data_IF_191124390848
#
_entry.id   IF_191124390848
#
_cell.length_a   1.000
_cell.length_b   1.000
_cell.length_c   1.000
_cell.angle_alpha   90.00
_cell.angle_beta   90.00
_cell.angle_gamma   90.00
#
_symmetry.space_group_name_H-M   'P 1'
#
loop_
_entity.id
_entity.type
_entity.pdbx_description
1 polymer ?
#
# COMPACT_ATOMS: atom_id res chain seq x y z
N UNK A 1 -4.25 -24.15 18.93
CA UNK A 1 -4.47 -23.06 19.40
C UNK A 1 -4.41 -21.89 18.30
N UNK A 2 -3.91 -21.83 17.19
CA UNK A 2 -3.29 -20.87 16.15
C UNK A 2 -4.81 -20.21 15.96
N UNK A 3 -6.05 -20.89 15.40
CA UNK A 3 -7.04 -20.57 14.99
C UNK A 3 -8.07 -19.33 15.44
N UNK A 4 -7.97 -18.78 16.54
CA UNK A 4 -8.64 -18.11 17.19
C UNK A 4 -7.47 -16.69 17.06
N UNK A 5 -6.58 -16.39 17.11
CA UNK A 5 -5.96 -14.94 16.62
C UNK A 5 -6.21 -14.88 15.10
N UNK A 6 -6.29 -15.52 14.07
CA UNK A 6 -6.54 -15.50 13.35
C UNK A 6 -8.35 -15.23 12.28
N UNK A 7 -8.91 -15.93 13.25
CA UNK A 7 -10.15 -15.30 13.38
C UNK A 7 -11.07 -14.03 13.42
N UNK A 8 -9.87 -13.26 14.44
CA UNK A 8 -9.73 -11.98 15.52
C UNK A 8 -9.22 -10.56 14.39
N UNK A 9 -8.10 -10.98 13.54
CA UNK A 9 -7.62 -10.44 12.45
C UNK A 9 -8.43 -9.93 11.42
N UNK A 10 -9.19 -11.19 10.89
CA UNK A 10 -9.88 -10.99 9.64
C UNK A 10 -11.12 -10.20 10.06
N UNK A 11 -12.12 -10.54 10.99
CA UNK A 11 -12.78 -9.61 11.90
C UNK A 11 -12.70 -8.37 11.84
N UNK A 12 -11.66 -7.89 12.41
CA UNK A 12 -11.05 -6.92 12.74
C UNK A 12 -10.82 -6.13 11.32
N UNK A 13 -9.93 -6.23 9.90
CA UNK A 13 -9.99 -6.27 8.91
C UNK A 13 -11.13 -6.05 7.71
N UNK A 14 -11.91 -7.07 7.70
CA UNK A 14 -13.72 -6.80 7.93
C UNK A 14 -14.27 -5.50 8.26
N UNK A 15 -14.29 -5.03 9.51
CA UNK A 15 -14.31 -3.92 10.06
C UNK A 15 -14.30 -2.65 9.83
N UNK A 16 -13.06 -2.73 9.68
CA UNK A 16 -12.04 -1.95 8.62
C UNK A 16 -12.91 -1.26 7.80
N UNK A 17 -12.73 -2.11 6.94
CA UNK A 17 -13.20 -2.11 5.44
C UNK A 17 -14.54 -1.63 5.33
N UNK A 18 -15.55 -2.21 5.61
CA UNK A 18 -17.14 -1.80 6.22
C UNK A 18 -16.82 -0.24 6.55
N UNK A 19 -16.44 0.16 7.82
CA UNK A 19 -16.02 1.20 8.09
C UNK A 19 -15.74 2.54 7.07
N UNK A 20 -14.50 2.20 6.51
CA UNK A 20 -14.27 3.08 5.89
C UNK A 20 -15.16 3.36 4.26
N UNK A 21 -15.78 2.05 3.41
CA UNK A 21 -16.83 2.37 2.95
C UNK A 21 -17.62 3.18 3.28
N UNK A 22 -18.42 2.95 4.74
CA UNK A 22 -19.29 3.76 4.80
C UNK A 22 -18.99 5.71 4.78
N UNK A 23 -17.86 5.28 5.21
CA UNK A 23 -17.22 6.97 5.84
C UNK A 23 -16.87 7.42 3.81
N UNK A 24 -16.45 6.75 3.22
CA UNK A 24 -16.04 6.94 1.89
C UNK A 24 -17.60 7.22 1.14
N UNK A 25 -18.67 6.84 1.22
CA UNK A 25 -20.04 6.51 0.52
C UNK A 25 -20.32 8.47 1.57
N UNK A 26 -20.33 8.68 2.72
CA UNK A 26 -21.07 9.69 2.91
C UNK A 26 -20.36 10.67 2.62
N UNK A 27 -18.79 10.63 2.91
CA UNK A 27 -17.87 11.33 1.73
C UNK A 27 -18.34 11.96 0.31
N UNK A 28 -18.72 11.23 -0.59
CA UNK A 28 -19.11 11.46 -2.00
C UNK A 28 -20.35 12.10 -1.67
N UNK A 29 -21.30 11.86 -0.91
CA UNK A 29 -22.70 12.26 -0.90
C UNK A 29 -22.48 14.03 -0.26
N UNK A 30 -22.19 14.28 1.35
CA UNK A 30 -21.94 15.52 1.47
C UNK A 30 -20.60 16.62 1.21
N UNK A 31 -19.40 15.98 0.57
CA UNK A 31 -18.84 17.22 0.28
C UNK A 31 -18.46 17.12 -1.85
N UNK A 32 -19.72 17.01 -2.44
CA UNK A 32 -19.91 17.03 -3.58
C UNK A 32 -19.57 18.40 -4.30
N UNK A 33 -19.97 19.19 -3.31
CA UNK A 33 -19.55 20.56 -3.84
C UNK A 33 -18.22 21.29 -3.44
N UNK A 34 -17.60 20.27 -2.84
CA UNK A 34 -15.97 20.68 -2.36
C UNK A 34 -15.01 19.48 -3.00
N UNK A 35 -14.41 19.62 -3.95
CA UNK A 35 -13.79 18.35 -4.82
C UNK A 35 -12.31 18.55 -4.27
N UNK A 36 -11.98 19.08 -3.49
CA UNK A 36 -10.29 19.14 -3.17
C UNK A 36 -10.94 18.12 -1.67
N UNK A 37 -11.68 18.99 -1.36
CA UNK A 37 -11.36 18.15 0.59
C UNK A 37 -12.24 16.92 0.40
N UNK A 38 -13.20 16.29 -0.74
CA UNK A 38 -13.88 15.33 -1.12
C UNK A 38 -12.30 13.78 -1.36
N UNK A 39 -11.60 14.42 -2.63
CA UNK A 39 -10.57 13.55 -2.83
C UNK A 39 -9.66 13.37 -1.89
N UNK A 40 -9.74 14.95 -1.11
CA UNK A 40 -8.54 14.48 0.04
C UNK A 40 -8.82 12.99 1.32
N UNK A 41 -10.29 13.90 1.79
CA UNK A 41 -10.58 12.71 2.62
C UNK A 41 -11.11 10.93 1.71
N UNK A 42 -10.90 10.98 0.64
CA UNK A 42 -11.15 9.72 0.12
C UNK A 42 -9.74 9.17 -0.02
N UNK A 43 -9.00 9.83 -0.73
CA UNK A 43 -7.64 9.13 -0.68
C UNK A 43 -7.30 8.72 1.07
N UNK A 44 -7.28 9.56 2.03
CA UNK A 44 -6.99 9.19 3.24
C UNK A 44 -7.68 8.09 3.68
N UNK A 45 -8.81 7.88 3.90
CA UNK A 45 -9.67 6.71 3.82
C UNK A 45 -9.26 5.53 3.64
N UNK A 46 -9.10 5.47 1.97
CA UNK A 46 -8.33 4.59 1.50
C UNK A 46 -7.08 4.09 1.57
N UNK A 47 -6.25 4.97 2.15
CA UNK A 47 -4.98 4.50 2.20
C UNK A 47 -4.80 4.44 3.73
N UNK A 48 -5.79 4.73 4.48
CA UNK A 48 -5.98 4.43 5.97
C UNK A 48 -6.35 2.55 6.22
N UNK A 49 -7.48 1.84 5.01
CA UNK A 49 -7.49 1.09 4.79
C UNK A 49 -6.30 -0.18 4.27
N UNK A 50 -5.77 0.53 3.40
CA UNK A 50 -4.94 -0.43 3.03
C UNK A 50 -3.82 -0.71 4.17
N UNK A 51 -3.29 0.50 4.66
CA UNK A 51 -2.36 0.84 5.45
C UNK A 51 -2.54 -0.46 7.07
N UNK A 52 -3.69 0.02 7.25
CA UNK A 52 -4.04 -0.71 9.15
C UNK A 52 -4.73 -2.13 8.58
N UNK A 53 -5.24 -2.53 7.11
CA UNK A 53 -5.03 -3.94 6.85
C UNK A 53 -3.63 -4.64 6.42
N UNK A 54 -2.76 -3.90 6.18
CA UNK A 54 -1.35 -4.77 5.17
C UNK A 54 -1.09 -4.66 7.29
N UNK A 55 -0.70 -3.74 8.52
CA UNK A 55 -0.19 -3.80 9.50
C UNK A 55 -0.80 -5.47 10.03
N UNK A 56 -2.34 -5.71 9.85
CA UNK A 56 -2.68 -7.05 10.17
C UNK A 56 -2.36 -7.81 9.63
N UNK A 57 -2.42 -8.12 8.24
CA UNK A 57 -1.84 -8.88 7.64
C UNK A 57 -0.52 -9.49 7.90
N UNK A 58 0.52 -8.49 8.19
CA UNK A 58 1.97 -8.44 8.60
C UNK A 58 1.90 -9.70 9.93
N UNK A 59 1.21 -9.48 10.43
CA UNK A 59 1.17 -10.57 11.26
C UNK A 59 0.49 -11.81 10.99
N UNK A 60 -0.52 -11.87 10.59
CA UNK A 60 -0.95 -13.49 9.77
C UNK A 60 -0.38 -13.67 9.04
N UNK A 61 0.56 -12.98 8.69
CA UNK A 61 2.08 -13.91 7.27
C UNK A 61 2.90 -14.46 8.18
N UNK A 62 2.67 -15.03 9.28
CA UNK A 62 3.15 -15.62 10.44
C UNK A 62 2.82 -16.94 10.88
N UNK A 63 1.20 -16.75 10.60
CA UNK A 63 0.69 -18.11 10.46
C UNK A 63 0.43 -19.71 9.64
N UNK A 64 1.00 -20.60 10.24
CA UNK A 64 1.58 -21.90 9.12
C UNK A 64 -0.53 -22.13 8.44
N UNK A 65 -0.11 -22.38 7.82
CA UNK A 65 1.52 -22.97 6.80
C UNK A 65 1.84 -21.64 6.04
N UNK A 66 2.96 -21.29 6.09
CA UNK A 66 3.77 -20.13 5.25
C UNK A 66 4.50 -21.23 4.33
N UNK A 67 4.21 -20.67 3.01
CA UNK A 67 4.12 -19.34 2.72
C UNK A 67 2.55 -19.11 2.06
N UNK A 68 1.59 -20.00 1.72
CA UNK A 68 1.24 -20.27 1.10
C UNK A 68 -0.23 -19.47 2.05
N UNK A 69 -0.47 -19.49 3.28
CA UNK A 69 -1.76 -18.70 4.41
C UNK A 69 -1.40 -17.41 3.74
N UNK A 70 0.14 -16.88 3.83
CA UNK A 70 -0.06 -15.28 3.90
C UNK A 70 -0.18 -14.65 2.24
N UNK A 71 0.64 -15.78 1.47
CA UNK A 71 0.37 -15.61 0.05
C UNK A 71 -1.72 -15.07 -0.39
N UNK A 72 -2.18 -16.97 -0.06
CA UNK A 72 -3.86 -16.12 0.51
C UNK A 72 -4.38 -14.91 0.44
N UNK A 73 -4.01 -14.38 1.64
CA UNK A 73 -4.36 -13.32 2.29
C UNK A 73 -4.09 -12.26 1.97
N UNK A 74 -2.89 -11.98 0.62
CA UNK A 74 -2.30 -10.92 0.46
C UNK A 74 -3.08 -10.72 -0.13
N UNK A 75 -3.06 -11.47 -1.90
CA UNK A 75 -4.31 -12.03 -2.38
C UNK A 75 -5.75 -11.44 -2.53
N UNK A 76 -6.19 -11.91 -1.03
CA UNK A 76 -8.02 -11.47 -1.17
C UNK A 76 -8.07 -10.74 -0.56
N UNK A 77 -7.03 -9.97 0.21
CA UNK A 77 -7.16 -8.32 0.48
C UNK A 77 -6.43 -7.43 -0.54
N UNK A 78 -5.55 -7.34 -1.16
CA UNK A 78 -5.99 -6.52 -2.27
C UNK A 78 -6.69 -6.81 -3.32
N UNK A 79 -7.61 -7.91 -3.59
CA UNK A 79 -8.37 -8.17 -4.64
C UNK A 79 -10.09 -7.33 -4.07
N UNK A 80 -10.03 -7.05 -2.21
CA UNK A 80 -10.49 -6.66 -1.75
C UNK A 80 -10.72 -5.31 -1.60
N UNK A 81 -9.07 -4.67 -1.84
CA UNK A 81 -9.29 -3.08 -1.64
C UNK A 81 -9.46 -2.80 -2.81
N UNK A 82 -8.91 -3.91 -4.00
CA UNK A 82 -9.61 -2.79 -5.60
C UNK A 82 -10.89 -2.99 -5.93
N UNK A 83 -11.40 -3.82 -5.08
CA UNK A 83 -13.04 -3.58 -4.94
C UNK A 83 -13.51 -2.75 -4.64
N UNK A 84 -13.14 -2.34 -3.33
CA UNK A 84 -13.61 -1.20 -2.34
C UNK A 84 -12.67 -0.01 -2.16
N UNK A 85 -12.03 0.13 -2.70
CA UNK A 85 -10.71 1.57 -2.93
C UNK A 85 -10.99 1.95 -4.32
N UNK A 86 -12.44 2.02 -5.27
CA UNK A 86 -12.12 2.13 -6.84
C UNK A 86 -11.98 4.03 -6.60
N UNK A 87 -11.53 4.28 -7.46
CA UNK A 87 -11.05 6.22 -7.48
C UNK A 87 -10.02 6.86 -7.18
N UNK A 88 -9.19 5.84 -5.58
CA UNK A 88 -8.07 6.25 -5.05
C UNK A 88 -7.12 5.46 -5.53
N UNK A 89 -5.76 6.24 -5.65
CA UNK A 89 -4.62 5.51 -5.84
C UNK A 89 -3.94 5.01 -4.49
N UNK A 90 -4.07 5.25 -3.55
CA UNK A 90 -3.72 4.88 -1.92
C UNK A 90 -2.11 4.78 -2.45
N UNK A 91 -1.25 5.29 -2.80
CA UNK A 91 0.50 5.25 -3.42
C UNK A 91 0.79 6.28 -4.13
N UNK A 92 1.51 7.13 -3.41
CA UNK A 92 2.36 8.05 -3.72
C UNK A 92 2.73 8.04 -5.23
N UNK A 93 3.07 6.57 -5.76
CA UNK A 93 3.83 6.51 -6.73
C UNK A 93 3.16 6.13 -8.05
N UNK A 94 1.52 5.59 -7.61
CA UNK A 94 0.46 5.83 -8.06
C UNK A 94 -0.23 7.51 -8.47
N UNK A 95 0.51 7.99 -7.75
CA UNK A 95 -0.26 9.63 -8.07
C UNK A 95 0.85 10.34 -8.45
N UNK A 96 1.90 10.09 -8.68
CA UNK A 96 3.31 10.38 -9.48
C UNK A 96 3.21 10.30 -11.37
N UNK A 97 2.78 9.16 -11.53
CA UNK A 97 2.46 8.41 -12.96
C UNK A 97 1.32 9.38 -13.43
N UNK A 98 0.35 9.73 -13.04
CA UNK A 98 -0.54 10.74 -14.10
C UNK A 98 -0.45 12.02 -13.78
N UNK A 99 0.66 12.65 -12.88
CA UNK A 99 0.73 13.94 -12.73
C UNK A 99 1.87 14.18 -13.85
N UNK A 100 2.70 13.21 -14.46
CA UNK A 100 3.56 13.23 -15.16
C UNK A 100 3.05 13.45 -16.53
N UNK A 101 2.25 12.56 -16.66
CA UNK A 101 1.69 12.46 -17.82
C UNK A 101 0.12 13.34 -18.36
N UNK A 102 0.67 14.37 -17.15
CA UNK A 102 -0.73 15.58 -17.35
C UNK A 102 -2.11 15.43 -16.83
N UNK A 103 -2.15 13.93 -16.73
CA UNK A 103 -3.71 13.32 -16.00
C UNK A 103 -4.07 13.95 -14.72
N UNK A 104 -3.38 14.04 -13.95
CA UNK A 104 -3.31 15.15 -12.85
C UNK A 104 -2.36 16.26 -12.49
N UNK A 105 -3.56 16.99 -12.38
CA UNK A 105 -2.69 19.05 -11.96
C UNK A 105 -1.48 18.49 -10.58
N UNK A 106 -0.35 18.91 -10.69
CA UNK A 106 0.69 19.30 -9.53
C UNK A 106 -0.03 19.12 -7.56
N UNK A 107 -0.79 20.33 -8.24
CA UNK A 107 -1.42 20.63 -6.97
C UNK A 107 -2.62 19.71 -6.35
N UNK A 108 -3.11 19.12 -7.13
CA UNK A 108 -4.41 17.77 -6.95
C UNK A 108 -3.57 16.76 -6.51
N UNK A 109 -2.20 16.40 -7.31
CA UNK A 109 -1.33 15.05 -6.93
C UNK A 109 -0.84 15.56 -5.32
N UNK A 110 -0.49 16.38 -5.41
CA UNK A 110 0.21 17.04 -4.03
C UNK A 110 -0.69 16.51 -2.76
N UNK A 111 -2.00 17.21 -3.10
CA UNK A 111 -3.49 16.59 -1.91
C UNK A 111 -3.21 15.29 -1.82
N UNK A 112 -3.39 14.72 -2.88
CA UNK A 112 -3.77 12.99 -2.62
C UNK A 112 -2.29 12.11 -1.71
N UNK A 113 -1.25 12.74 -2.06
CA UNK A 113 -0.01 12.28 -1.44
C UNK A 113 0.18 12.94 -0.03
N UNK A 114 -0.64 14.27 0.09
CA UNK A 114 -0.35 14.50 1.64
C UNK A 114 -1.52 14.17 2.32
N UNK A 115 -2.95 13.40 1.98
CA UNK A 115 -3.59 12.60 2.19
C UNK A 115 -3.17 11.10 2.52
N UNK A 116 -2.55 10.13 2.16
CA UNK A 116 -1.76 9.07 2.00
C UNK A 116 -1.03 9.03 3.07
N UNK A 117 0.16 10.34 3.34
CA UNK A 117 0.87 9.97 3.98
C UNK A 117 0.14 10.51 5.57
N UNK A 118 -1.01 11.36 6.26
CA UNK A 118 -1.85 11.46 6.96
C UNK A 118 -2.45 9.91 7.41
N UNK A 119 -2.91 9.36 6.35
CA UNK A 119 -3.49 8.13 6.66
C UNK A 119 -2.76 7.10 6.94
N UNK A 120 -1.15 7.36 6.63
CA UNK A 120 -0.07 5.74 7.21
C UNK A 120 0.19 6.29 8.62
N UNK A 121 -0.08 7.58 8.99
CA UNK A 121 0.38 8.29 10.41
C UNK A 121 -1.00 7.41 11.06
N UNK A 122 -2.36 8.37 10.83
CA UNK A 122 -3.74 7.42 11.38
C UNK A 122 -3.46 5.85 11.46
N UNK A 123 -3.28 5.20 10.05
CA UNK A 123 -3.37 3.41 10.37
C UNK A 123 -2.33 3.13 11.42
N UNK A 124 -0.77 3.84 11.76
CA UNK A 124 -0.43 2.76 12.41
C UNK A 124 -0.50 3.44 13.83
N UNK A 125 -1.23 4.76 14.34
CA UNK A 125 -1.57 4.90 15.90
C UNK A 125 -2.71 4.24 15.80
N UNK A 126 -3.53 3.74 15.19
CA UNK A 126 -4.72 3.19 15.47
C UNK A 126 -4.57 1.87 15.56
N UNK A 127 -3.65 0.95 14.51
CA UNK A 127 -3.44 -0.13 15.01
C UNK A 127 -2.39 -0.57 16.06
N UNK A 128 -1.33 0.07 16.34
CA UNK A 128 -0.44 0.22 17.80
C UNK A 128 -1.39 0.39 19.24
N UNK A 129 -3.08 1.47 18.77
CA UNK A 129 -3.62 1.28 19.38
C UNK A 129 -4.60 0.11 20.03
N UNK A 130 -5.00 -0.76 19.06
CA UNK A 130 -5.83 -2.10 18.68
C UNK A 130 -5.22 -3.72 18.74
N UNK A 131 -3.59 -3.29 18.92
CA UNK A 131 -2.96 -4.00 19.60
C UNK A 131 -2.63 -3.77 21.11
N UNK A 132 -2.53 -2.88 21.54
CA UNK A 132 -2.49 -3.13 22.60
C UNK A 132 -3.80 -3.00 23.68
N UNK A 133 -4.92 -3.22 22.93
CA UNK A 133 -5.99 -4.33 23.94
C UNK A 133 -5.74 -5.92 23.76
N UNK A 134 -4.59 -6.26 23.30
CA UNK A 134 -4.56 -7.64 23.48
C UNK A 134 -5.37 -8.97 22.61
N UNK A 135 -6.05 -8.67 21.68
CA UNK A 135 -7.19 -8.97 21.21
C UNK A 135 -6.69 -10.25 21.00
N UNK A 136 -5.63 -10.85 20.41
CA UNK A 136 -5.05 -12.48 20.01
C UNK A 136 -3.37 -11.75 20.60
N UNK A 137 -3.04 -13.36 21.02
CA UNK A 137 -1.77 -13.40 21.05
C UNK A 137 -0.46 -12.52 19.94
N UNK A 138 -0.77 -12.84 19.10
CA UNK A 138 0.23 -11.84 17.82
C UNK A 138 0.37 -10.45 18.08
N UNK A 139 -1.33 -9.87 18.93
CA UNK A 139 -1.17 -8.55 19.29
C UNK A 139 -0.01 -7.82 20.37
N UNK A 140 0.75 -8.63 21.44
CA UNK A 140 1.70 -8.39 22.26
C UNK A 140 3.00 -8.51 21.18
N UNK A 141 3.24 -9.58 21.00
CA UNK A 141 4.30 -9.97 20.10
C UNK A 141 4.65 -8.50 18.81
N UNK A 142 3.78 -7.89 18.50
CA UNK A 142 3.71 -6.85 17.58
C UNK A 142 4.27 -6.05 18.44
N UNK A 143 3.62 -5.19 19.34
CA UNK A 143 3.77 -4.49 20.54
C UNK A 143 5.25 -4.53 21.10
N UNK A 144 5.47 -6.05 21.19
CA UNK A 144 7.14 -5.60 22.02
C UNK A 144 7.85 -6.34 21.08
N UNK A 145 8.23 -6.05 19.63
CA UNK A 145 9.12 -6.68 18.81
C UNK A 145 9.78 -5.48 18.05
N UNK A 146 9.65 -4.13 18.30
CA UNK A 146 10.24 -3.03 18.25
C UNK A 146 9.94 -3.14 16.39
N UNK A 147 10.41 -2.02 15.82
CA UNK A 147 11.16 -1.58 14.36
C UNK A 147 11.53 -2.93 14.11
N UNK A 148 11.63 -4.11 13.80
CA UNK A 148 12.23 -5.08 12.73
C UNK A 148 13.25 -4.40 11.61
N UNK A 149 14.12 -4.34 11.25
CA UNK A 149 14.67 -4.47 10.23
C UNK A 149 14.04 -4.81 8.86
N UNK A 150 13.34 -4.25 8.16
CA UNK A 150 12.62 -5.17 7.16
C UNK A 150 13.52 -5.60 5.74
N UNK A 151 14.62 -4.57 5.70
CA UNK A 151 15.72 -5.48 4.77
C UNK A 151 16.22 -6.25 5.66
N UNK A 152 16.62 -7.41 5.04
CA UNK A 152 17.34 -8.28 5.52
C UNK A 152 17.99 -8.16 3.49
N UNK A 153 18.41 -7.49 3.18
CA UNK A 153 19.66 -7.89 2.20
C UNK A 153 20.51 -6.13 2.29
N UNK A 154 21.18 -5.94 1.21
CA UNK A 154 22.20 -4.72 1.23
C UNK A 154 21.35 -3.82 1.09
N UNK A 155 21.66 -2.26 1.51
CA UNK A 155 20.77 -0.96 0.99
C UNK A 155 21.08 -0.82 -0.50
N UNK A 156 21.67 -0.82 -0.84
CA UNK A 156 22.04 -1.33 -2.89
C UNK A 156 20.94 -2.81 -3.22
N UNK A 157 20.85 -3.70 -2.81
CA UNK A 157 20.13 -4.93 -3.49
C UNK A 157 18.72 -4.05 -3.17
N UNK A 158 18.45 -3.90 -1.86
CA UNK A 158 16.98 -3.41 -1.64
C UNK A 158 16.29 -2.18 -2.32
N UNK A 159 17.65 -1.44 -2.80
CA UNK A 159 16.94 0.18 -3.31
C UNK A 159 16.59 -0.70 -4.82
N UNK A 160 17.57 -1.64 -5.51
CA UNK A 160 17.27 -2.16 -7.06
C UNK A 160 15.95 -2.91 -7.28
N UNK A 161 16.01 -3.95 -5.47
CA UNK A 161 14.27 -4.56 -5.93
C UNK A 161 13.38 -3.88 -5.99
N UNK A 162 13.49 -2.45 -5.14
CA UNK A 162 11.99 -1.58 -4.50
C UNK A 162 11.99 -1.07 -5.77
N UNK A 163 13.18 -0.65 -6.67
CA UNK A 163 13.03 0.28 -8.15
C UNK A 163 12.11 -0.98 -8.96
N UNK A 164 12.76 -2.16 -9.10
CA UNK A 164 12.26 -3.07 -10.14
C UNK A 164 10.78 -2.98 -9.49
N UNK A 165 10.57 -3.41 -8.80
CA UNK A 165 9.51 -3.62 -7.99
C UNK A 165 8.30 -2.78 -9.00
N UNK A 166 8.71 -1.52 -8.82
CA UNK A 166 7.72 -0.10 -8.62
C UNK A 166 7.99 0.08 -10.20
N UNK A 167 8.70 -0.71 -10.84
CA UNK A 167 8.67 -0.27 -12.25
C UNK A 167 7.70 -1.51 -13.19
N UNK A 168 8.15 -2.83 -12.63
CA UNK A 168 6.80 -3.72 -12.94
C UNK A 168 5.18 -3.46 -12.77
N UNK A 169 5.27 -3.22 -11.53
CA UNK A 169 3.71 -2.27 -11.20
C UNK A 169 3.17 -1.84 -11.52
N UNK A 170 4.26 -0.52 -12.27
CA UNK A 170 3.44 0.75 -13.14
C UNK A 170 3.06 0.23 -14.47
N UNK A 171 3.86 -0.26 -15.51
CA UNK A 171 4.10 -0.76 -16.64
C UNK A 171 2.63 -1.24 -16.40
N UNK A 172 2.80 -2.62 -15.50
CA UNK A 172 1.20 -3.32 -15.75
C UNK A 172 0.08 -2.61 -15.52
N UNK A 173 -0.10 -1.42 -14.48
CA UNK A 173 -1.05 -0.63 -14.22
C UNK A 173 -1.48 0.15 -15.72
N UNK A 174 -0.08 0.58 -16.47
CA UNK A 174 -0.95 1.31 -17.79
C UNK A 174 -1.13 0.15 -18.74
N UNK A 175 -0.61 -1.00 -18.97
CA UNK A 175 -0.94 -2.00 -19.91
C UNK A 175 -2.32 -2.75 -19.54
N UNK A 176 -2.86 -2.64 -18.37
CA UNK A 176 -3.59 -3.28 -18.08
C UNK A 176 -4.87 -1.96 -18.10
N UNK A 177 -4.95 -0.98 -17.92
CA UNK A 177 -5.84 -0.33 -17.85
C UNK A 177 -7.22 -0.11 -19.08
N UNK A 178 -7.02 -0.69 -20.11
CA UNK A 178 -8.41 -0.67 -20.68
C UNK A 178 -8.87 -2.60 -20.51
N UNK A 179 -8.24 -2.89 -20.17
CA UNK A 179 -8.96 -4.40 -19.34
C UNK A 179 -9.79 -3.78 -18.38
N UNK A 180 -10.88 -4.65 -18.88
CA UNK A 180 -12.04 -4.79 -18.20
C UNK A 180 -11.78 -4.54 -16.01
N UNK A 181 -12.39 -3.77 -15.81
CA UNK A 181 -12.46 -3.26 -14.35
C UNK A 181 -12.37 -4.75 -13.14
N UNK A 182 -13.78 -5.72 -13.71
CA UNK A 182 -13.60 -7.00 -12.75
C UNK A 182 -12.37 -7.58 -12.51
N UNK A 183 -12.01 -7.43 -13.89
CA UNK A 183 -10.54 -8.96 -14.10
C UNK A 183 -9.28 -7.59 -13.71
N UNK A 184 -9.59 -6.34 -14.28
CA UNK A 184 -8.39 -5.68 -14.08
C UNK A 184 -8.02 -5.88 -12.52
N UNK A 185 -8.86 -6.03 -11.64
CA UNK A 185 -8.41 -6.22 -9.71
C UNK A 185 -7.82 -7.47 -9.76
N UNK A 186 -7.95 -8.41 -9.92
CA UNK A 186 -7.52 -9.39 -9.79
C UNK A 186 -6.42 -9.70 -10.54
N UNK A 187 -5.98 -9.18 -12.22
CA UNK A 187 -4.55 -8.90 -12.18
C UNK A 187 -3.81 -8.55 -11.51
N UNK A 188 -4.01 -7.15 -11.33
CA UNK A 188 -3.26 -6.40 -10.05
C UNK A 188 -3.18 -7.07 -8.58
N UNK A 189 -3.77 -8.32 -8.08
CA UNK A 189 -4.24 -8.80 -6.90
C UNK A 189 -2.89 -9.40 -7.51
N UNK A 190 -2.99 -10.47 -8.88
CA UNK A 190 -1.79 -11.42 -8.48
C UNK A 190 -0.83 -10.82 -9.11
N UNK A 191 -0.43 -10.06 -9.48
CA UNK A 191 0.41 -9.39 -9.65
C UNK A 191 1.59 -8.72 -8.16
N UNK A 192 1.10 -8.05 -7.20
CA UNK A 192 1.35 -7.94 -6.05
C UNK A 192 1.65 -9.08 -5.37
N UNK A 193 0.89 -9.86 -5.23
CA UNK A 193 0.97 -11.35 -4.62
C UNK A 193 1.98 -11.65 -5.47
N UNK A 194 2.65 -11.73 -6.42
CA UNK A 194 3.93 -12.62 -7.02
C UNK A 194 4.93 -11.61 -6.57
N UNK A 195 5.12 -10.21 -6.54
CA UNK A 195 6.15 -9.76 -5.97
C UNK A 195 6.47 -9.96 -5.16
N UNK A 196 5.68 -9.68 -3.63
CA UNK A 196 5.38 -10.57 -2.48
C UNK A 196 6.09 -11.91 -2.20
N UNK A 197 5.37 -12.39 -2.81
CA UNK A 197 6.64 -13.96 -2.53
C UNK A 197 7.96 -13.81 -3.84
N UNK A 198 8.33 -13.12 -4.35
CA UNK A 198 9.52 -12.94 -5.01
C UNK A 198 10.97 -11.81 -4.23
N UNK A 199 9.93 -10.96 -3.78
CA UNK A 199 10.95 -10.16 -2.74
C UNK A 199 10.88 -9.93 -1.32
N UNK A 200 8.84 -10.21 -1.21
CA UNK A 200 8.72 -9.76 0.29
C UNK A 200 9.36 -9.87 1.78
N UNK A 201 10.40 -11.47 1.39
CA UNK A 201 11.33 -12.15 2.40
C UNK A 201 12.41 -10.78 2.47
N UNK A 202 13.06 -10.39 1.33
CA UNK A 202 13.93 -9.46 1.24
C UNK A 202 13.72 -7.81 1.96
N UNK A 203 12.87 -7.43 1.44
CA UNK A 203 12.65 -5.85 1.24
C UNK A 203 11.05 -5.77 2.38
N UNK A 204 10.24 -6.43 2.26
CA UNK A 204 8.66 -6.63 2.37
C UNK A 204 7.93 -6.33 1.15
N UNK A 205 8.50 -5.62 -0.01
CA UNK A 205 8.09 -5.72 -1.27
C UNK A 205 7.00 -4.63 -1.47
N UNK A 206 7.48 -3.50 -0.89
CA UNK A 206 6.19 -2.66 -0.31
C UNK A 206 5.94 -1.42 -1.64
N UNK A 207 7.23 -0.78 -2.27
CA UNK A 207 6.92 -0.12 -3.66
C UNK A 207 5.80 1.27 -3.26
N UNK A 208 5.55 1.36 -2.27
CA UNK A 208 4.66 2.77 -2.05
C UNK A 208 4.85 3.56 -0.76
N UNK A 209 5.70 4.39 -1.14
CA UNK A 209 6.12 5.15 0.20
C UNK A 209 5.41 5.87 1.33
N UNK A 210 4.10 5.61 1.27
CA UNK A 210 3.03 6.12 2.58
C UNK A 210 2.81 4.65 3.42
N UNK A 211 2.86 3.39 2.88
CA UNK A 211 2.71 2.25 3.16
C UNK A 211 3.91 1.78 3.96
N UNK A 212 4.96 2.46 3.11
CA UNK A 212 6.46 1.63 3.58
C UNK A 212 6.57 2.71 5.27
N UNK A 213 6.09 4.04 5.01
CA UNK A 213 5.89 4.40 6.07
C UNK A 213 4.85 4.37 7.52
N UNK A 214 3.55 3.72 7.33
CA UNK A 214 3.17 3.12 8.19
C UNK A 214 3.46 2.08 8.97
N UNK A 215 4.13 1.01 7.71
CA UNK A 215 4.67 -0.11 8.53
C UNK A 215 6.26 0.33 9.22
N UNK A 216 7.08 0.75 8.95
CA UNK A 216 8.37 1.17 9.55
C UNK A 216 8.40 2.68 10.15
N UNK A 217 7.72 3.24 10.23
CA UNK A 217 7.88 4.73 10.65
C UNK A 217 8.72 4.65 11.52
N UNK A 218 9.10 3.40 12.48
CA UNK A 218 9.92 3.74 13.90
C UNK A 218 11.61 3.56 13.68
N UNK A 219 11.47 2.91 12.60
CA UNK A 219 12.78 2.38 11.94
C UNK A 219 13.52 3.28 11.03
N UNK A 220 13.12 4.50 10.48
CA UNK A 220 12.56 5.96 9.82
C UNK A 220 13.86 6.44 10.57
N UNK A 221 14.04 6.64 12.32
CA UNK A 221 14.39 7.63 13.45
C UNK A 221 15.68 7.53 13.14
N UNK A 222 16.22 5.58 13.08
CA UNK A 222 17.80 5.55 13.41
C UNK A 222 18.71 5.62 11.98
N UNK A 223 17.34 5.43 10.87
CA UNK A 223 18.04 5.01 9.43
C UNK A 223 17.56 6.07 8.50
N UNK A 224 17.19 7.12 9.12
CA UNK A 224 16.04 7.95 7.57
C UNK A 224 16.28 7.73 6.79
N UNK A 225 17.55 7.97 6.27
CA UNK A 225 18.30 8.61 4.98
C UNK A 225 18.12 6.85 4.39
N UNK A 226 18.82 5.79 4.83
CA UNK A 226 18.78 4.64 3.85
C UNK A 226 16.82 4.27 3.41
N UNK A 227 16.64 4.36 4.77
CA UNK A 227 15.04 4.33 4.44
C UNK A 227 14.04 4.86 3.58
N UNK A 228 14.71 6.26 3.38
CA UNK A 228 13.94 7.12 2.62
C UNK A 228 14.63 6.57 0.95
N UNK A 229 15.93 6.08 0.52
CA UNK A 229 16.43 5.89 -0.26
C UNK A 229 15.97 4.82 -0.75
N UNK A 230 15.41 3.82 -0.08
CA UNK A 230 15.13 2.14 -0.42
C UNK A 230 13.48 2.19 -0.98
N UNK A 231 12.82 3.09 0.08
CA UNK A 231 11.60 2.60 0.47
C UNK A 231 11.03 3.87 -0.56
N UNK A 232 11.25 5.68 -0.64
CA UNK A 232 10.71 6.71 -0.98
C UNK A 232 11.37 6.88 -2.64
N UNK A 233 12.44 7.16 -2.61
CA UNK A 233 13.18 7.22 -3.83
C UNK A 233 13.16 6.14 -4.92
N UNK A 234 13.49 4.57 -4.69
CA UNK A 234 13.11 3.91 -5.65
C UNK A 234 12.03 3.54 -6.03
N UNK A 235 11.00 3.41 -5.29
CA UNK A 235 9.50 3.67 -6.01
C UNK A 235 9.61 4.69 -6.91
N UNK A 236 9.63 6.03 -6.31
CA UNK A 236 9.36 6.89 -7.08
C UNK A 236 9.92 7.46 -8.62
N UNK A 237 11.36 6.81 -8.11
CA UNK A 237 12.17 6.84 -9.57
C UNK A 237 11.75 5.52 -10.62
N UNK A 238 11.42 4.70 -10.09
CA UNK A 238 10.80 3.69 -10.92
C UNK A 238 9.71 4.07 -11.49
N UNK A 239 8.98 4.62 -10.87
CA UNK A 239 7.46 5.47 -11.44
C UNK A 239 7.31 6.21 -12.66
N UNK A 240 8.98 7.36 -12.29
CA UNK A 240 9.31 8.44 -13.25
C UNK A 240 9.93 7.88 -14.44
N UNK A 241 10.47 6.78 -14.41
CA UNK A 241 11.27 6.07 -15.32
C UNK A 241 10.26 5.38 -16.42
N UNK A 242 8.81 4.46 -15.67
CA UNK A 242 8.21 3.97 -16.51
C UNK A 242 7.27 5.18 -17.16
N UNK A 243 6.84 6.33 -16.53
CA UNK A 243 5.99 7.51 -17.14
C UNK A 243 6.79 7.76 -17.77
N UNK A 244 8.23 8.43 -18.05
CA UNK A 244 8.79 9.00 -19.39
C UNK A 244 9.32 7.90 -20.40
N UNK A 245 9.30 6.72 -20.44
CA UNK A 245 9.18 5.52 -21.14
C UNK A 245 8.07 5.66 -21.99
N UNK A 246 6.92 5.28 -21.04
CA UNK A 246 5.54 5.31 -21.90
C UNK A 246 5.23 6.48 -22.44
N UNK A 247 5.29 7.95 -22.04
CA UNK A 247 4.89 9.35 -22.52
C UNK A 247 5.65 9.58 -24.01
N UNK A 248 7.02 9.30 -23.59
CA UNK A 248 7.94 10.15 -24.38
C UNK A 248 8.18 9.66 -25.39
N UNK A 249 9.12 7.82 -24.89
CA UNK A 249 9.61 6.99 -26.01
C UNK A 249 8.87 6.53 -26.88
N UNK A 250 7.60 5.51 -26.17
CA UNK A 250 6.58 5.13 -26.80
C UNK A 250 6.02 5.54 -27.88
N UNK A 251 5.63 6.67 -28.16
CA UNK A 251 4.59 7.44 -28.74
C UNK A 251 5.38 8.12 -29.73
N UNK A 252 7.16 8.21 -29.35
CA UNK A 252 7.80 8.65 -30.58
C UNK A 252 8.19 7.26 -31.87
N UNK A 253 8.34 6.07 -31.39
CA UNK A 253 8.55 4.99 -32.00
C UNK A 253 7.38 4.05 -32.43
N UNK A 254 6.44 4.40 -32.32
CA UNK A 254 5.45 3.80 -32.85
C UNK A 254 4.52 4.13 -33.71
#
# INVERSE_FOLDING_TARGET
MAAGGAGTSLLLMAGITVTVGLCRRLTRRRLRAHPRLCTFLLEMFSTFQVCACTNELCLLGNVEPKPHAALTFTYGFTVLHGLTLTGSTCNPCGTLQPMWGGGTSVKMGGLKIAAQFVAAVLARVFMNFIWSLGMAEPHFEALSQGCSNPMQTTETQAFCIELLFSVVFQLTILRVESVNPKYKVHLIALLITMLVYAGGNLTGAIFNPALAFSLHAHCFYDKFLSYSLVYWIAPSLGTILVAFIWDEILPRIS
#
